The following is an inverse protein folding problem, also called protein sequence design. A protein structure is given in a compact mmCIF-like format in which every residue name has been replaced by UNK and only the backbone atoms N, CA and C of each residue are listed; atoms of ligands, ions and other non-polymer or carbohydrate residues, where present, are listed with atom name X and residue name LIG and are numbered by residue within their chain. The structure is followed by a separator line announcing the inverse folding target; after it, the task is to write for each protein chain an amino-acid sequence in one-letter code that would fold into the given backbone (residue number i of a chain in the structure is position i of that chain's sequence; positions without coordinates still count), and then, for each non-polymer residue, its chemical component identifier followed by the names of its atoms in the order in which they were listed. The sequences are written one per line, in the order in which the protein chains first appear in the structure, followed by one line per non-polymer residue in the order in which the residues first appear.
data_IF_493963660648
#
_entry.id   IF_493963660648
#
_cell.length_a   1.000
_cell.length_b   1.000
_cell.length_c   1.000
_cell.angle_alpha   90.00
_cell.angle_beta   90.00
_cell.angle_gamma   90.00
#
_symmetry.space_group_name_H-M   'P 1'
#
loop_
_entity.id
_entity.type
_entity.pdbx_description
1 polymer ?
#
# COMPACT_ATOMS: atom_id res chain seq x y z
N UNK A 1 -42.65 29.00 -24.62
CA UNK A 1 -41.42 29.22 -23.86
C UNK A 1 -40.77 28.54 -24.24
N UNK A 2 -39.17 29.17 -24.48
CA UNK A 2 -37.90 28.96 -25.00
C UNK A 2 -37.88 27.43 -23.68
N UNK A 3 -37.17 26.37 -24.29
CA UNK A 3 -37.14 25.23 -24.10
C UNK A 3 -35.58 25.52 -23.33
N UNK A 4 -35.26 25.79 -22.28
CA UNK A 4 -33.51 25.69 -21.93
C UNK A 4 -33.25 24.22 -22.19
N UNK A 5 -32.09 24.25 -23.49
CA UNK A 5 -31.58 23.07 -23.26
C UNK A 5 -30.81 22.70 -21.93
N UNK A 6 -31.21 21.47 -21.43
CA UNK A 6 -30.40 20.82 -20.65
C UNK A 6 -29.18 20.93 -20.90
N UNK A 7 -27.65 22.07 -20.28
CA UNK A 7 -26.54 21.44 -20.65
C UNK A 7 -26.26 19.82 -19.67
N UNK A 8 -26.00 18.78 -20.64
CA UNK A 8 -25.69 17.73 -20.08
C UNK A 8 -24.71 17.98 -19.79
N UNK A 9 -25.02 17.94 -18.28
CA UNK A 9 -23.83 17.85 -16.95
C UNK A 9 -23.70 16.30 -16.95
N UNK A 10 -23.27 15.93 -17.84
CA UNK A 10 -22.36 14.93 -17.99
C UNK A 10 -21.30 14.65 -16.74
N UNK A 11 -21.64 13.97 -15.75
CA UNK A 11 -21.15 13.88 -14.58
C UNK A 11 -19.41 13.79 -15.01
N UNK A 12 -18.64 14.67 -15.55
CA UNK A 12 -17.38 14.98 -16.03
C UNK A 12 -16.73 15.27 -14.74
N UNK A 13 -17.19 15.49 -13.66
CA UNK A 13 -16.53 15.67 -11.83
C UNK A 13 -16.30 14.51 -11.61
N UNK A 14 -17.31 13.47 -12.17
CA UNK A 14 -17.01 11.94 -11.15
C UNK A 14 -15.78 11.15 -12.35
N UNK A 15 -16.16 11.43 -13.35
CA UNK A 15 -14.56 10.80 -14.46
C UNK A 15 -13.53 11.13 -13.90
N UNK A 16 -13.40 12.81 -13.67
CA UNK A 16 -12.11 13.12 -13.59
C UNK A 16 -11.73 12.59 -11.53
N UNK A 17 -12.66 12.25 -10.84
CA UNK A 17 -12.41 11.81 -9.70
C UNK A 17 -11.95 10.33 -9.58
N UNK A 18 -12.49 9.44 -11.20
CA UNK A 18 -12.54 7.95 -10.64
C UNK A 18 -10.65 8.11 -11.48
N UNK A 19 -9.98 9.12 -12.66
CA UNK A 19 -9.01 8.83 -12.92
C UNK A 19 -7.99 9.19 -11.80
N UNK A 20 -8.20 10.29 -11.32
CA UNK A 20 -7.31 10.47 -9.85
C UNK A 20 -7.14 9.95 -8.64
N UNK A 21 -8.93 9.17 -8.50
CA UNK A 21 -8.59 7.52 -7.51
C UNK A 21 -8.19 6.91 -7.90
N UNK A 22 -7.82 6.02 -9.23
CA UNK A 22 -7.10 5.43 -10.04
C UNK A 22 -5.24 5.67 -9.84
N UNK A 23 -5.32 7.04 -9.90
CA UNK A 23 -3.61 7.10 -10.09
C UNK A 23 -3.21 7.00 -8.64
N UNK A 24 -3.98 7.32 -7.66
CA UNK A 24 -3.88 7.45 -6.13
C UNK A 24 -3.61 5.51 -5.79
N UNK A 25 -4.50 5.38 -6.09
CA UNK A 25 -4.67 3.83 -5.75
C UNK A 25 -3.57 3.36 -6.60
N UNK A 26 -3.03 3.04 -7.83
CA UNK A 26 -1.72 2.76 -8.77
C UNK A 26 -0.21 3.37 -7.91
N UNK A 27 -0.32 4.20 -6.85
CA UNK A 27 0.67 4.88 -6.05
C UNK A 27 1.28 4.15 -5.17
N UNK A 28 -0.33 4.28 -4.29
CA UNK A 28 -0.30 3.48 -2.89
C UNK A 28 0.30 1.91 -3.26
N UNK A 29 -0.39 1.23 -4.20
CA UNK A 29 0.22 0.04 -4.44
C UNK A 29 1.52 0.22 -4.72
N UNK A 30 2.08 0.73 -5.64
CA UNK A 30 3.62 1.19 -5.47
C UNK A 30 4.13 0.93 -4.56
N UNK A 31 3.68 1.22 -3.47
CA UNK A 31 4.76 2.03 -2.26
C UNK A 31 4.31 0.67 -1.01
N UNK A 32 3.16 -0.05 -1.25
CA UNK A 32 2.54 -1.11 -0.15
C UNK A 32 3.71 -1.87 -0.90
N UNK A 33 3.61 -2.18 -2.32
CA UNK A 33 4.67 -3.19 -2.81
C UNK A 33 6.38 -2.71 -2.05
N UNK A 34 6.67 -1.73 -2.31
CA UNK A 34 8.17 -1.24 -1.62
C UNK A 34 8.22 -1.73 -0.43
N UNK A 35 7.06 -1.45 0.70
CA UNK A 35 6.93 -1.84 1.82
C UNK A 35 7.25 -3.05 2.04
N UNK A 36 6.66 -4.07 1.66
CA UNK A 36 6.71 -5.62 1.94
C UNK A 36 8.26 -6.31 1.78
N UNK A 37 9.05 -5.23 1.00
CA UNK A 37 10.01 -6.51 0.63
C UNK A 37 11.39 -6.25 1.56
N UNK A 38 10.84 -5.52 3.39
CA UNK A 38 11.46 -6.66 3.84
C UNK A 38 11.41 -7.68 4.75
N UNK A 39 10.21 -8.17 4.66
CA UNK A 39 9.57 -9.10 5.36
C UNK A 39 9.69 -10.15 4.51
N UNK A 40 10.59 -11.04 4.94
CA UNK A 40 10.55 -12.82 4.61
C UNK A 40 9.17 -13.28 4.48
N UNK A 41 8.49 -13.53 3.83
CA UNK A 41 7.13 -14.04 4.02
C UNK A 41 7.15 -15.02 3.33
N UNK A 42 7.07 -16.30 3.66
CA UNK A 42 6.72 -17.71 3.03
C UNK A 42 6.16 -17.26 1.54
N UNK A 43 6.54 -17.88 0.29
CA UNK A 43 6.52 -17.44 -0.90
C UNK A 43 4.94 -17.30 -1.53
N UNK A 44 4.21 -18.35 -0.52
CA UNK A 44 2.47 -18.58 -0.01
C UNK A 44 1.92 -17.39 -0.06
N UNK A 45 2.46 -16.84 1.20
CA UNK A 45 2.15 -15.36 2.27
C UNK A 45 2.17 -14.30 1.12
N UNK A 46 3.16 -14.18 0.59
CA UNK A 46 3.59 -13.12 -0.07
C UNK A 46 2.61 -13.17 -1.39
N UNK A 47 2.38 -14.00 -1.83
CA UNK A 47 1.57 -14.40 -3.58
C UNK A 47 0.08 -13.99 -2.95
N UNK A 48 -0.51 -14.12 -1.70
CA UNK A 48 -1.69 -13.75 -0.97
C UNK A 48 -1.90 -12.11 -0.67
N UNK A 49 -0.47 -11.80 -0.15
CA UNK A 49 -0.48 -10.37 0.32
C UNK A 49 -0.69 -9.63 -0.91
N UNK A 50 -0.18 -10.13 -2.05
CA UNK A 50 0.22 -9.19 -3.50
C UNK A 50 -0.65 -9.11 -4.24
N UNK A 51 -1.41 -10.20 -3.64
CA UNK A 51 -2.92 -10.74 -4.63
C UNK A 51 -4.15 -9.58 -4.10
N UNK A 52 -3.96 -9.82 -2.75
CA UNK A 52 -5.21 -9.24 -1.74
C UNK A 52 -5.24 -7.86 -1.79
N UNK A 53 -3.59 -7.00 -1.94
CA UNK A 53 -3.18 -5.79 -1.89
C UNK A 53 -3.47 -5.20 -3.49
N UNK A 54 -3.26 -5.63 -4.20
CA UNK A 54 -3.38 -5.23 -5.44
C UNK A 54 -4.55 -5.38 -6.56
N UNK A 55 -5.05 -6.57 -5.98
CA UNK A 55 -6.73 -7.21 -7.31
C UNK A 55 -7.67 -6.35 -6.71
N UNK A 56 -7.62 -5.91 -5.31
CA UNK A 56 -9.10 -5.64 -4.49
C UNK A 56 -9.31 -4.38 -4.80
N UNK A 57 -7.88 -3.48 -4.71
CA UNK A 57 -8.20 -2.15 -4.93
C UNK A 57 -8.88 -1.82 -6.82
N UNK A 58 -8.21 -2.74 -7.19
CA UNK A 58 -8.44 -2.48 -8.75
C UNK A 58 -9.77 -3.10 -9.16
N UNK A 59 -10.54 -3.87 -8.61
CA UNK A 59 -11.72 -4.15 -8.87
C UNK A 59 -12.69 -3.92 -8.03
N UNK A 60 -12.31 -2.96 -7.49
CA UNK A 60 -13.40 -2.06 -6.35
C UNK A 60 -13.17 -0.60 -7.35
N UNK A 61 -12.24 -0.11 -8.20
CA UNK A 61 -12.04 1.04 -8.62
C UNK A 61 -12.85 0.78 -10.10
N UNK A 62 -12.71 -0.59 -10.85
CA UNK A 62 -13.51 -1.00 -11.76
C UNK A 62 -14.90 -1.09 -11.75
N UNK A 63 -15.79 -1.65 -10.36
CA UNK A 63 -17.01 -1.78 -9.84
C UNK A 63 -17.57 0.12 -9.78
N UNK A 64 -16.76 0.68 -9.14
CA UNK A 64 -16.97 2.60 -9.19
C UNK A 64 -17.39 2.79 -10.73
N UNK A 65 -16.78 2.50 -11.58
CA UNK A 65 -16.77 2.98 -12.76
C UNK A 65 -17.85 2.82 -13.73
N UNK A 66 -18.57 1.43 -13.25
CA UNK A 66 -19.48 1.03 -13.87
C UNK A 66 -20.91 1.52 -13.06
N UNK A 67 -20.81 1.45 -11.61
CA UNK A 67 -21.56 1.75 -10.59
C UNK A 67 -20.97 2.92 -10.06
N UNK A 68 -21.74 4.39 -10.01
CA UNK A 68 -21.34 5.54 -9.83
C UNK A 68 -21.96 5.49 -8.14
N UNK A 69 -21.27 5.52 -7.60
CA UNK A 69 -21.05 5.90 -6.07
C UNK A 69 -20.84 7.11 -5.91
N UNK A 70 -21.52 7.83 -4.84
CA UNK A 70 -21.48 9.59 -4.40
C UNK A 70 -19.76 9.96 -4.01
N UNK A 71 -19.82 10.85 -5.25
CA UNK A 71 -18.47 11.84 -4.79
C UNK A 71 -17.14 11.94 -3.63
N UNK A 72 -18.38 12.42 -2.71
CA UNK A 72 -18.09 12.49 -1.63
C UNK A 72 -17.03 11.46 -0.72
N UNK A 73 -17.91 9.84 -0.88
CA UNK A 73 -16.89 8.75 -0.41
C UNK A 73 -15.94 8.59 -1.05
N UNK A 74 -15.39 8.98 -2.63
CA UNK A 74 -14.83 8.53 -3.42
C UNK A 74 -13.38 9.72 -2.57
N UNK A 75 -13.43 10.99 -2.39
CA UNK A 75 -12.99 12.08 -2.00
C UNK A 75 -12.47 11.28 -0.63
N UNK A 76 -12.75 10.87 0.25
CA UNK A 76 -13.04 10.21 1.51
C UNK A 76 -11.84 9.23 1.56
N UNK A 77 -12.17 8.32 0.69
CA UNK A 77 -11.48 7.15 0.52
C UNK A 77 -9.75 7.74 -0.07
N UNK A 78 -9.58 8.70 -0.81
CA UNK A 78 -8.24 9.20 -1.47
C UNK A 78 -7.76 9.67 -0.31
N UNK A 79 -8.30 10.76 0.47
CA UNK A 79 -7.57 11.35 1.89
C UNK A 79 -6.72 10.58 2.66
N UNK A 80 -7.93 9.71 3.23
CA UNK A 80 -7.80 8.44 4.16
C UNK A 80 -6.78 7.68 3.62
N UNK A 81 -6.40 7.25 2.21
CA UNK A 81 -5.53 6.07 1.56
C UNK A 81 -4.12 7.28 1.73
N UNK A 82 -4.29 8.17 1.99
CA UNK A 82 -3.22 9.27 1.74
C UNK A 82 -2.65 9.14 3.14
N UNK A 83 -3.60 9.44 4.28
CA UNK A 83 -2.89 8.95 5.68
C UNK A 83 -2.42 7.51 5.94
N UNK A 84 -3.31 6.92 5.43
CA UNK A 84 -3.12 5.38 5.82
C UNK A 84 -1.09 4.84 5.36
N UNK A 85 -0.77 5.31 3.78
CA UNK A 85 0.13 5.11 3.09
C UNK A 85 1.46 5.91 4.24
N UNK A 86 1.06 7.32 4.58
CA UNK A 86 1.96 7.88 5.30
C UNK A 86 2.36 7.26 6.59
N UNK A 87 1.13 6.54 7.02
CA UNK A 87 1.53 5.96 8.48
C UNK A 87 1.76 4.36 8.47
N UNK A 88 2.19 3.46 7.20
CA UNK A 88 2.44 2.59 6.31
C UNK A 88 3.98 2.93 6.64
N UNK A 89 4.40 4.30 5.95
CA UNK A 89 5.86 4.61 5.53
C UNK A 89 6.58 4.91 7.04
N UNK A 90 5.91 5.17 7.78
CA UNK A 90 6.70 5.56 9.22
C UNK A 90 6.56 4.38 10.02
N UNK A 91 5.41 3.26 9.91
CA UNK A 91 5.77 2.03 10.75
C UNK A 91 6.71 0.95 10.03
N UNK A 92 7.16 1.32 8.24
CA UNK A 92 8.19 0.55 8.11
C UNK A 92 9.32 0.51 8.13
N UNK A 93 9.89 1.73 8.90
CA UNK A 93 11.13 2.95 9.21
C UNK A 93 11.05 2.50 10.41
N UNK A 94 10.38 1.83 11.25
CA UNK A 94 10.65 1.55 12.34
C UNK A 94 11.03 0.19 12.92
N UNK A 95 10.27 -0.98 11.51
CA UNK A 95 10.29 -2.07 11.43
C UNK A 95 12.01 -2.58 10.71
N UNK A 96 12.36 -1.87 10.13
CA UNK A 96 13.99 -1.78 9.10
C UNK A 96 14.87 -1.25 10.60
N UNK A 97 14.60 -0.22 11.17
CA UNK A 97 15.55 -0.22 12.32
C UNK A 97 15.67 -0.91 13.23
N UNK A 98 14.78 -1.99 13.87
CA UNK A 98 14.68 -2.95 14.66
C UNK A 98 14.99 -4.34 14.00
N UNK A 99 15.11 -4.70 12.75
CA UNK A 99 15.61 -5.30 11.87
C UNK A 99 17.29 -5.46 12.40
N UNK A 100 17.97 -4.17 11.80
CA UNK A 100 19.19 -3.85 11.89
C UNK A 100 19.65 -3.87 13.22
N UNK A 101 18.73 -3.35 14.09
CA UNK A 101 19.74 -4.41 16.12
C UNK A 101 19.71 -5.49 15.73
N UNK A 102 18.43 -5.97 15.34
CA UNK A 102 18.35 -7.55 15.88
C UNK A 102 19.73 -8.34 14.83
N UNK A 103 20.04 -8.03 13.37
CA UNK A 103 20.74 -8.17 12.66
C UNK A 103 22.25 -8.31 13.35
N UNK A 104 22.41 -7.08 14.07
CA UNK A 104 23.82 -6.55 14.31
C UNK A 104 23.63 -7.61 15.87
N UNK A 105 22.65 -7.55 17.02
CA UNK A 105 23.24 -8.63 18.16
C UNK A 105 23.02 -10.06 17.77
N UNK A 106 22.72 -10.44 16.59
CA UNK A 106 22.86 -12.21 16.19
C UNK A 106 23.96 -12.43 15.68
N UNK A 107 24.82 -11.33 14.86
CA UNK A 107 26.49 -11.21 13.96
C UNK A 107 27.04 -11.38 15.14
N UNK A 108 27.27 -10.46 16.42
CA UNK A 108 27.84 -10.37 18.06
C UNK A 108 27.89 -11.26 18.41
N UNK A 109 26.73 -12.17 18.60
CA UNK A 109 26.20 -13.28 19.58
C UNK A 109 27.16 -14.54 18.95
N UNK A 110 27.05 -14.86 17.77
CA UNK A 110 27.86 -16.03 17.19
C UNK A 110 28.48 -16.04 16.86
N UNK A 111 29.39 -14.79 16.44
CA UNK A 111 31.30 -14.48 16.55
C UNK A 111 32.31 -15.09 17.90
N UNK A 112 30.98 -14.53 19.51
CA UNK A 112 31.59 -14.77 20.54
C UNK A 112 31.52 -16.42 20.59
N UNK A 113 30.42 -16.76 20.48
CA UNK A 113 30.36 -18.67 20.46
C UNK A 113 31.43 -19.45 20.20
N UNK A 114 31.88 -18.71 18.32
CA UNK A 114 33.17 -19.26 17.97
C UNK A 114 34.14 -19.33 18.37
N UNK A 115 34.50 -17.74 19.16
CA UNK A 115 35.81 -18.10 19.70
C UNK A 115 35.98 -18.45 21.00
N UNK A 116 34.94 -18.79 21.51
CA UNK A 116 34.71 -19.64 23.13
C UNK A 116 34.78 -21.04 22.34
N UNK A 117 34.39 -21.71 21.36
CA UNK A 117 34.64 -23.07 21.08
C UNK A 117 35.66 -22.98 20.65
N UNK A 118 36.76 -22.62 19.90
CA UNK A 118 38.21 -22.83 19.20
C UNK A 118 39.13 -22.47 19.90
N UNK A 119 38.74 -21.95 21.53
CA UNK A 119 40.04 -21.46 22.14
C UNK A 119 39.34 -23.05 23.21
N UNK A 120 39.10 -23.75 23.20
CA UNK A 120 38.27 -25.21 24.31
C UNK A 120 38.99 -26.21 23.60
N UNK A 121 39.19 -26.17 22.22
CA UNK A 121 40.10 -27.44 22.19
C UNK A 121 41.65 -26.84 22.05
#
# INVERSE_FOLDING_TARGET
MPTIVSKTNFHMDVLILIVIFGLTMYISQKIMMASNKNQKLDPQQEAIQKSMGTMMPIMLTATFVFIPIPAGVLLYLISSNIIQVIQTMMINKQIDCEEASKKASKTNGNVTNVIDADFKE
#
